data_IF_486081037765
#
_entry.id   IF_486081037765
#
_cell.length_a   1.000
_cell.length_b   1.000
_cell.length_c   1.000
_cell.angle_alpha   90.00
_cell.angle_beta   90.00
_cell.angle_gamma   90.00
#
_symmetry.space_group_name_H-M   'P 1'
#
loop_
_entity.id
_entity.type
_entity.pdbx_description
1 polymer ?
#
# COMPACT_ATOMS: atom_id res chain seq x y z
N UNK A 1 2.29 -22.65 12.55
CA UNK A 1 2.09 -20.80 12.46
C UNK A 1 2.40 -20.50 11.35
N UNK A 2 1.65 -19.86 10.73
CA UNK A 2 2.21 -18.95 9.44
C UNK A 2 2.68 -17.67 9.78
N UNK A 3 4.14 -17.16 9.67
CA UNK A 3 4.37 -16.21 9.66
C UNK A 3 3.99 -15.06 8.35
N UNK A 4 2.68 -15.04 7.89
CA UNK A 4 2.46 -14.30 7.09
C UNK A 4 2.92 -12.94 7.30
N UNK A 5 4.04 -12.39 6.57
CA UNK A 5 4.79 -11.11 6.75
C UNK A 5 4.26 -9.83 7.04
N UNK A 6 4.19 -9.08 7.82
CA UNK A 6 3.27 -8.14 8.31
C UNK A 6 3.88 -6.75 7.77
N UNK A 7 4.11 -6.93 6.53
CA UNK A 7 4.64 -6.07 5.65
C UNK A 7 3.86 -6.05 4.17
N UNK A 8 3.53 -5.17 3.43
CA UNK A 8 3.02 -4.76 2.24
C UNK A 8 4.24 -4.41 1.27
N UNK A 9 4.70 -5.00 0.08
CA UNK A 9 5.21 -4.53 -0.46
C UNK A 9 4.39 -3.65 -1.97
N UNK A 10 5.78 -2.41 -2.77
CA UNK A 10 5.01 -1.81 -3.80
C UNK A 10 5.53 -2.35 -4.89
N UNK A 11 4.38 -2.95 -5.62
CA UNK A 11 4.77 -3.87 -6.89
C UNK A 11 5.06 -2.81 -8.23
N UNK A 12 4.20 -2.45 -8.36
CA UNK A 12 4.66 -0.91 -9.59
C UNK A 12 3.37 0.33 -9.06
N UNK A 13 4.20 1.42 -9.79
CA UNK A 13 3.30 2.30 -9.58
C UNK A 13 2.86 3.12 -11.32
N UNK A 14 1.40 3.73 -11.25
CA UNK A 14 1.11 3.90 -12.19
C UNK A 14 0.70 5.56 -12.12
N UNK A 15 0.69 6.31 -12.66
CA UNK A 15 0.41 7.90 -12.61
C UNK A 15 -0.81 7.98 -12.99
N UNK A 16 -1.84 8.30 -11.84
CA UNK A 16 -3.20 8.87 -12.59
C UNK A 16 -3.43 10.18 -12.66
N UNK A 17 -3.96 10.42 -14.00
CA UNK A 17 -5.03 11.48 -14.25
C UNK A 17 -3.79 12.71 -14.33
N UNK A 18 -4.06 13.57 -14.70
CA UNK A 18 -3.76 15.02 -14.44
C UNK A 18 -3.66 15.31 -13.06
N UNK A 19 -2.42 15.20 -12.38
CA UNK A 19 -1.93 15.21 -11.10
C UNK A 19 -1.21 14.60 -10.53
N UNK A 20 -0.54 14.99 -9.48
CA UNK A 20 0.18 14.38 -8.55
C UNK A 20 0.12 12.85 -7.87
N UNK A 21 -1.23 12.67 -8.04
CA UNK A 21 -1.47 11.46 -7.56
C UNK A 21 -1.11 9.78 -8.41
N UNK A 22 -0.71 8.82 -7.46
CA UNK A 22 0.38 8.19 -8.16
C UNK A 22 -1.07 6.34 -7.62
N UNK A 23 -1.24 5.71 -8.37
CA UNK A 23 -1.54 4.48 -7.79
C UNK A 23 -0.63 3.65 -7.79
N UNK A 24 -0.45 2.79 -6.38
CA UNK A 24 0.18 2.14 -6.26
C UNK A 24 -0.01 0.86 -6.19
N UNK A 25 0.28 -0.34 -6.93
CA UNK A 25 -0.12 -1.89 -6.36
C UNK A 25 1.11 -2.86 -5.56
N UNK A 26 0.29 -3.83 -4.34
CA UNK A 26 0.70 -3.55 -3.72
C UNK A 26 0.56 -5.25 -3.08
N UNK A 27 1.94 -6.14 -2.61
CA UNK A 27 1.39 -7.10 -2.45
C UNK A 27 2.00 -7.52 -0.98
N UNK A 28 1.03 -8.23 -0.48
CA UNK A 28 1.38 -8.66 0.74
C UNK A 28 1.64 -10.33 1.02
N UNK A 29 1.38 -10.58 2.33
CA UNK A 29 1.56 -12.30 2.73
C UNK A 29 0.59 -12.01 4.23
N UNK A 30 -0.37 -13.26 4.43
CA UNK A 30 -0.50 -13.62 5.76
C UNK A 30 -2.13 -12.65 5.64
N UNK A 31 -3.17 -12.65 6.31
CA UNK A 31 -4.52 -12.58 6.58
C UNK A 31 -4.40 -10.68 7.05
N UNK A 32 -4.20 -10.08 6.14
CA UNK A 32 -4.41 -8.76 5.93
C UNK A 32 -5.39 -7.96 4.84
N UNK A 33 -5.96 -6.91 4.86
CA UNK A 33 -6.43 -6.26 4.23
C UNK A 33 -5.45 -5.16 3.65
N UNK A 34 -5.43 -4.45 2.75
CA UNK A 34 -5.08 -3.59 2.01
C UNK A 34 -5.24 -2.25 2.80
N UNK A 35 -5.99 -2.02 3.48
CA UNK A 35 -6.10 -0.74 4.49
C UNK A 35 -5.57 -1.15 6.02
N UNK A 36 -5.20 -2.50 6.08
CA UNK A 36 -4.37 -2.59 7.36
C UNK A 36 -3.17 -2.12 7.43
N UNK A 37 -2.67 -1.42 6.10
CA UNK A 37 -0.99 -1.34 6.31
C UNK A 37 -1.14 0.57 5.89
N UNK A 38 0.36 0.96 6.59
CA UNK A 38 0.15 2.28 7.06
C UNK A 38 0.36 2.36 6.19
N UNK A 39 -0.41 3.33 4.74
CA UNK A 39 -0.32 3.76 3.31
C UNK A 39 -0.05 5.21 3.68
N UNK A 40 -0.46 6.01 4.70
CA UNK A 40 -0.27 7.96 5.00
C UNK A 40 1.20 7.63 4.97
N UNK A 41 2.14 6.97 5.86
CA UNK A 41 3.18 7.08 5.47
C UNK A 41 3.81 7.42 4.13
N UNK A 42 3.37 7.14 2.89
CA UNK A 42 3.54 7.15 1.32
C UNK A 42 3.40 8.22 1.07
N UNK A 43 2.13 8.71 1.43
CA UNK A 43 1.40 9.83 0.80
C UNK A 43 0.38 10.26 1.68
N UNK A 44 -0.61 11.27 0.89
CA UNK A 44 -1.99 11.30 2.00
C UNK A 44 -2.85 10.09 1.09
N UNK A 45 -3.44 9.05 1.28
CA UNK A 45 -4.16 8.52 1.31
C UNK A 45 -6.04 8.75 0.63
N UNK A 46 -5.87 8.35 -1.11
CA UNK A 46 -7.24 8.88 -1.27
C UNK A 46 -8.26 8.17 -1.83
N UNK A 47 -7.70 6.56 -1.63
CA UNK A 47 -8.43 5.41 -2.40
C UNK A 47 -7.39 4.26 -1.72
N UNK A 48 -7.95 3.03 -1.80
CA UNK A 48 -7.93 1.80 -1.41
C UNK A 48 -8.81 0.96 -1.92
N UNK A 49 -7.97 -0.18 -2.52
CA UNK A 49 -9.27 -1.36 -2.53
C UNK A 49 -8.49 -3.18 -3.38
N UNK A 50 -8.99 -4.00 -2.36
CA UNK A 50 -8.33 -5.26 -2.18
C UNK A 50 -8.77 -5.90 -3.66
N UNK A 51 -7.31 -6.18 -4.28
CA UNK A 51 -8.03 -6.90 -5.80
C UNK A 51 -8.05 -8.96 -5.36
N UNK A 52 -7.11 -9.15 -4.79
CA UNK A 52 -7.18 -10.37 -3.99
C UNK A 52 -6.65 -10.73 -2.01
N UNK A 53 -6.76 -11.93 -1.84
CA UNK A 53 -6.23 -12.14 -0.94
C UNK A 53 -4.96 -11.61 -0.21
N UNK A 54 -4.27 -11.53 -1.40
CA UNK A 54 -2.55 -10.78 -1.41
C UNK A 54 -2.18 -9.51 -2.00
N UNK A 55 -3.24 -8.69 -2.67
CA UNK A 55 -2.86 -8.02 -3.75
C UNK A 55 -3.73 -6.82 -3.70
N UNK A 56 -3.70 -6.23 -3.85
CA UNK A 56 -4.27 -4.59 -3.87
C UNK A 56 -4.41 -3.26 -4.31
N UNK A 57 -4.79 -2.23 -4.33
CA UNK A 57 -4.18 -1.12 -4.98
C UNK A 57 -4.67 0.14 -3.77
N UNK A 58 -3.48 0.80 -3.57
CA UNK A 58 -3.96 2.20 -3.21
C UNK A 58 -3.20 3.58 -3.97
N UNK A 59 -4.11 4.39 -4.06
CA UNK A 59 -4.13 6.06 -4.75
C UNK A 59 -3.08 6.72 -4.00
N UNK A 60 -2.47 7.22 -3.79
CA UNK A 60 -1.68 8.52 -3.08
C UNK A 60 -1.88 9.63 -3.76
N UNK A 61 -1.51 11.10 -2.80
CA UNK A 61 -0.75 12.00 -3.26
C UNK A 61 0.49 12.02 -2.21
N UNK A 62 1.83 11.34 -3.09
CA UNK A 62 2.80 11.17 -2.43
C UNK A 62 4.00 12.22 -1.56
N UNK A 63 4.42 11.76 -0.48
CA UNK A 63 5.15 13.28 0.52
C UNK A 63 6.14 13.27 -0.08
N UNK A 64 6.97 11.91 -0.96
CA UNK A 64 8.26 11.37 -1.60
C UNK A 64 8.16 10.65 -2.49
N UNK A 65 9.17 10.97 -3.44
CA UNK A 65 9.02 9.57 -4.47
C UNK A 65 9.25 8.19 -4.09
N UNK A 66 8.27 7.51 -4.56
CA UNK A 66 7.86 6.06 -4.19
C UNK A 66 8.75 5.16 -5.02
N UNK A 67 9.19 4.04 -5.01
CA UNK A 67 10.07 2.80 -5.87
C UNK A 67 9.14 1.84 -5.73
N UNK A 68 9.04 1.06 -6.89
CA UNK A 68 9.10 -0.52 -6.71
C UNK A 68 9.85 -0.96 -5.72
N UNK A 69 9.22 -1.92 -4.77
CA UNK A 69 10.33 -2.35 -3.52
C UNK A 69 10.17 -1.75 -2.38
N UNK A 70 9.77 -0.56 -2.31
CA UNK A 70 9.26 0.19 -1.05
C UNK A 70 8.35 -0.79 0.15
N UNK A 71 8.73 -0.73 1.33
CA UNK A 71 7.85 -1.85 2.32
C UNK A 71 6.88 -0.90 2.97
N UNK A 72 5.84 -1.38 3.17
CA UNK A 72 4.53 -0.92 4.33
C UNK A 72 4.41 -1.31 5.30
N UNK A 73 4.57 -1.14 6.46
CA UNK A 73 4.73 -2.14 7.24
C UNK A 73 2.72 -1.72 7.57
N UNK A 74 2.40 -2.70 8.64
CA UNK A 74 1.27 -2.49 9.02
C UNK A 74 0.80 -1.24 9.82
N UNK A 75 -0.47 -0.73 9.90
CA UNK A 75 -0.99 0.63 10.50
C UNK A 75 -0.75 0.10 12.18
N UNK A 76 -0.28 1.29 13.28
CA UNK A 76 0.01 0.98 14.27
C UNK A 76 -1.51 1.40 14.70
N UNK A 77 -2.77 0.55 14.68
CA UNK A 77 -3.88 0.87 15.53
C UNK A 77 -3.67 0.29 17.02
N UNK A 78 -3.30 2.07 17.59
CA UNK A 78 -2.92 1.55 18.97
C UNK A 78 -4.41 0.71 19.52
N UNK A 79 -4.03 -0.32 20.40
CA UNK A 79 -5.04 -1.11 21.11
C UNK A 79 -5.55 0.29 22.16
#
# INVERSE_FOLDING_TARGET
METGTDTAFVVSIHQTGPGRTVRLNLRWQGKHDVGDFDLDRLGRLTACDAETEHTGWAEIEPFHPVSPGDTVPLSQSST
#
